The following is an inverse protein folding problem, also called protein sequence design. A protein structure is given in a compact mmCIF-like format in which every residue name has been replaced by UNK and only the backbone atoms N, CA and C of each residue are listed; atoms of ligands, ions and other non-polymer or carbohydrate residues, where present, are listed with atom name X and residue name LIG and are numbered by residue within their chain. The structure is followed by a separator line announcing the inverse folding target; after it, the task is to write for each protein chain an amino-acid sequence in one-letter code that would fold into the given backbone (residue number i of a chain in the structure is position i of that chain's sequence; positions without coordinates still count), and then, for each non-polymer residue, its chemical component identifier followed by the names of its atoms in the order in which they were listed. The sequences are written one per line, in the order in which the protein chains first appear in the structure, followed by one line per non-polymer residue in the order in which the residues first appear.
data_IF_702920779408
#
_entry.id   IF_702920779408
#
_cell.length_a   1.000
_cell.length_b   1.000
_cell.length_c   1.000
_cell.angle_alpha   90.00
_cell.angle_beta   90.00
_cell.angle_gamma   90.00
#
_symmetry.space_group_name_H-M   'P 1'
#
loop_
_entity.id
_entity.type
_entity.pdbx_description
1 polymer ?
#
# COMPACT_ATOMS: atom_id res chain seq x y z
N UNK A 1 0.63 -23.55 -7.83
CA UNK A 1 1.35 -21.98 -7.90
C UNK A 1 2.53 -21.90 -7.77
N UNK A 2 3.70 -21.95 -7.89
CA UNK A 2 4.70 -21.34 -7.10
C UNK A 2 4.78 -20.41 -6.72
N UNK A 3 5.19 -19.97 -5.44
CA UNK A 3 5.53 -18.90 -4.49
C UNK A 3 6.17 -17.94 -5.18
N UNK A 4 6.94 -17.86 -5.98
CA UNK A 4 7.51 -17.02 -7.04
C UNK A 4 6.55 -16.51 -8.24
N UNK A 5 5.82 -17.21 -8.44
CA UNK A 5 4.75 -16.62 -10.15
C UNK A 5 3.32 -16.05 -8.73
N UNK A 6 3.22 -16.19 -7.80
CA UNK A 6 2.48 -15.58 -7.02
C UNK A 6 2.91 -14.38 -6.19
N UNK A 7 4.05 -14.13 -6.18
CA UNK A 7 4.81 -12.56 -6.26
C UNK A 7 5.15 -11.75 -7.21
N UNK A 8 4.95 -12.61 -8.58
CA UNK A 8 5.24 -11.83 -9.79
C UNK A 8 3.64 -11.18 -9.96
N UNK A 9 2.47 -12.00 -9.31
CA UNK A 9 1.07 -12.06 -9.42
C UNK A 9 1.08 -10.78 -9.07
N UNK A 10 1.14 -10.86 -7.71
CA UNK A 10 0.53 -9.84 -6.64
C UNK A 10 1.87 -8.21 -6.81
N UNK A 11 2.66 -8.06 -7.79
CA UNK A 11 3.52 -7.09 -8.16
C UNK A 11 3.14 -6.67 -9.39
N UNK A 12 2.79 -7.69 -10.46
CA UNK A 12 1.78 -7.15 -11.54
C UNK A 12 0.35 -6.16 -11.11
N UNK A 13 -0.48 -7.01 -10.01
CA UNK A 13 -1.38 -6.24 -9.70
C UNK A 13 -1.08 -5.08 -9.02
N UNK A 14 -0.67 -5.19 -8.45
CA UNK A 14 -0.38 -3.56 -7.50
C UNK A 14 0.27 -2.45 -8.26
N UNK A 15 1.35 -3.03 -9.18
CA UNK A 15 1.49 -2.04 -10.40
C UNK A 15 -0.12 -1.55 -10.71
N UNK A 16 -0.39 -2.35 -11.43
CA UNK A 16 -1.65 -1.83 -12.30
C UNK A 16 -3.07 -1.25 -11.33
N UNK A 17 -2.95 -1.45 -10.15
CA UNK A 17 -3.30 -0.42 -9.16
C UNK A 17 -2.98 0.79 -9.22
N UNK A 18 -1.50 1.48 -8.82
CA UNK A 18 -0.65 2.34 -9.43
C UNK A 18 -1.05 2.89 -10.52
N UNK A 19 -1.11 2.82 -11.64
CA UNK A 19 -1.34 2.95 -12.73
C UNK A 19 -3.20 3.42 -13.09
N UNK A 20 -4.09 2.91 -11.94
CA UNK A 20 -5.39 3.37 -11.91
C UNK A 20 -5.31 4.54 -10.95
N UNK A 21 -4.38 4.38 -10.32
CA UNK A 21 -4.63 5.89 -9.10
C UNK A 21 -4.18 6.56 -10.01
N UNK A 22 -3.36 7.14 -10.77
CA UNK A 22 -2.73 8.10 -11.69
C UNK A 22 -3.87 8.52 -12.46
N UNK A 23 -4.71 7.38 -12.93
CA UNK A 23 -5.29 8.09 -13.85
C UNK A 23 -6.42 8.93 -13.61
N UNK A 24 -7.28 8.24 -12.36
CA UNK A 24 -8.39 8.47 -11.43
C UNK A 24 -7.59 10.02 -11.11
N UNK A 25 -7.25 10.20 -10.04
CA UNK A 25 -6.21 11.36 -9.89
C UNK A 25 -6.31 12.42 -11.31
N UNK A 26 -6.02 11.76 -12.94
CA UNK A 26 -5.94 12.83 -13.94
C UNK A 26 -7.58 12.88 -14.29
N UNK A 27 -8.33 12.34 -13.56
CA UNK A 27 -10.29 12.48 -14.11
C UNK A 27 -10.83 12.52 -13.08
N UNK A 28 -9.93 13.29 -11.97
CA UNK A 28 -10.56 14.33 -10.88
C UNK A 28 -11.58 13.28 -9.77
N UNK A 29 -11.32 12.21 -9.99
CA UNK A 29 -11.24 10.50 -8.83
C UNK A 29 -10.35 10.36 -7.55
N UNK A 30 -10.42 11.59 -6.69
CA UNK A 30 -9.59 11.46 -5.94
C UNK A 30 -9.87 10.50 -4.77
N UNK A 31 -11.12 10.23 -4.26
CA UNK A 31 -12.05 8.91 -3.55
C UNK A 31 -11.11 7.57 -4.04
N UNK A 32 -11.47 7.23 -5.56
CA UNK A 32 -11.05 5.98 -5.99
C UNK A 32 -10.02 6.07 -6.31
N UNK A 33 -8.80 7.18 -6.49
CA UNK A 33 -7.18 7.16 -6.26
C UNK A 33 -7.06 6.41 -5.18
N UNK A 34 -7.43 7.34 -4.44
CA UNK A 34 -6.93 6.72 -2.22
C UNK A 34 -7.16 5.70 -2.25
N UNK A 35 -8.76 5.06 -2.72
CA UNK A 35 -8.53 3.35 -2.42
C UNK A 35 -8.04 2.39 -3.31
N UNK A 36 -7.72 2.92 -4.69
CA UNK A 36 -6.81 2.34 -5.97
C UNK A 36 -4.65 2.42 -5.13
N UNK A 37 -4.42 3.80 -4.64
CA UNK A 37 -3.35 3.18 -3.77
C UNK A 37 -3.16 2.59 -2.55
N UNK A 38 -4.14 2.38 -1.72
CA UNK A 38 -4.43 1.50 -0.85
C UNK A 38 -4.07 -0.22 -0.91
N UNK A 39 -4.70 -0.70 -2.12
CA UNK A 39 -4.81 -1.88 -2.59
C UNK A 39 -3.52 -1.82 -3.66
N UNK A 40 -2.73 -1.02 -3.98
CA UNK A 40 -1.94 -1.31 -4.55
C UNK A 40 -0.42 -1.28 -3.34
N UNK A 41 -0.45 -0.72 -2.56
CA UNK A 41 0.52 -0.84 -1.60
C UNK A 41 0.25 -1.93 -0.74
N UNK A 42 -0.97 -2.50 -0.64
CA UNK A 42 -1.25 -3.83 0.42
C UNK A 42 -0.53 -5.02 -0.67
N UNK A 43 -1.21 -4.95 -2.27
CA UNK A 43 -0.35 -6.02 -2.93
C UNK A 43 1.07 -6.39 -2.80
N UNK A 44 1.60 -5.01 -2.75
CA UNK A 44 3.07 -4.73 -2.85
C UNK A 44 3.42 -5.28 -1.65
N UNK A 45 3.16 -5.06 -0.41
CA UNK A 45 3.53 -5.52 1.02
C UNK A 45 3.60 -7.21 1.27
N UNK A 46 2.10 -7.55 0.75
CA UNK A 46 2.10 -8.80 0.75
C UNK A 46 2.87 -9.40 -0.12
N UNK A 47 3.42 -9.36 -1.20
CA UNK A 47 4.49 -9.72 -2.03
C UNK A 47 5.72 -9.48 -1.77
N UNK A 48 5.96 -8.97 -0.63
CA UNK A 48 7.32 -8.68 0.14
C UNK A 48 7.16 -9.89 1.12
N UNK A 49 6.42 -9.46 1.67
CA UNK A 49 6.13 -10.89 2.41
C UNK A 49 6.37 -12.37 1.84
N UNK A 50 5.38 -12.23 1.08
CA UNK A 50 5.40 -13.40 0.61
C UNK A 50 7.32 -13.77 0.29
N UNK A 51 8.05 -13.15 -0.33
CA UNK A 51 9.15 -13.38 -0.49
C UNK A 51 10.63 -13.84 0.60
N UNK A 52 10.19 -13.26 1.78
CA UNK A 52 10.87 -13.65 3.07
C UNK A 52 9.98 -14.66 3.40
N UNK A 53 8.65 -15.12 2.79
CA UNK A 53 8.50 -16.81 3.39
C UNK A 53 7.62 -16.70 3.97
N UNK A 54 6.96 -15.67 4.66
CA UNK A 54 5.59 -15.04 5.37
C UNK A 54 4.35 -15.70 4.27
N UNK A 55 3.23 -16.74 4.59
CA UNK A 55 1.91 -17.08 4.21
C UNK A 55 1.07 -16.44 4.63
N UNK A 56 0.15 -15.24 3.63
CA UNK A 56 -0.35 -15.23 3.56
C UNK A 56 -1.37 -14.48 5.35
N UNK A 57 -0.38 -13.24 5.42
CA UNK A 57 -1.08 -12.44 6.66
C UNK A 57 -2.69 -11.93 6.35
N UNK A 58 -3.06 -12.35 7.07
CA UNK A 58 -4.96 -11.83 7.26
C UNK A 58 -5.17 -10.80 8.00
N UNK A 59 -4.34 -9.91 7.45
CA UNK A 59 -4.37 -8.19 7.84
C UNK A 59 -4.75 -7.39 5.97
N UNK A 60 -5.51 -6.48 6.37
CA UNK A 60 -5.59 -5.09 4.60
C UNK A 60 -5.16 -4.26 5.81
N UNK A 61 -4.41 -3.87 7.10
CA UNK A 61 -3.66 -3.00 7.60
C UNK A 61 -2.19 -2.80 6.76
N UNK A 62 -1.77 -1.73 6.33
CA UNK A 62 -0.91 -1.74 5.63
C UNK A 62 0.33 -1.52 6.54
N UNK A 63 -0.03 -0.53 7.74
CA UNK A 63 1.09 -0.27 8.59
C UNK A 63 1.11 -1.76 10.20
N UNK A 64 0.36 -2.92 9.89
CA UNK A 64 0.32 -4.33 10.33
C UNK A 64 1.20 -5.07 9.00
N UNK A 65 1.11 -4.58 7.92
CA UNK A 65 1.90 -5.55 6.66
C UNK A 65 3.26 -5.01 6.85
N UNK A 66 3.72 -3.50 7.02
CA UNK A 66 4.88 -2.97 7.20
C UNK A 66 5.58 -3.44 8.47
N UNK A 67 4.57 -3.14 9.44
CA UNK A 67 5.40 -3.88 10.73
C UNK A 67 6.10 -5.39 10.56
N UNK A 68 5.19 -6.31 10.53
CA UNK A 68 5.24 -7.70 9.55
C UNK A 68 6.66 -7.81 9.46
N UNK A 69 6.60 -7.08 8.25
CA UNK A 69 7.66 -7.04 7.48
C UNK A 69 9.18 -6.97 8.08
N UNK A 70 8.92 -5.52 8.51
CA UNK A 70 10.33 -5.14 9.50
C UNK A 70 10.67 -6.31 10.18
N UNK A 71 9.91 -7.42 10.77
CA UNK A 71 10.53 -8.58 11.62
C UNK A 71 10.73 -9.52 11.00
N UNK A 72 10.70 -9.39 9.62
CA UNK A 72 11.17 -10.90 8.94
C UNK A 72 12.40 -10.53 8.21
N UNK A 73 12.71 -8.92 7.69
CA UNK A 73 13.49 -8.76 6.72
C UNK A 73 14.59 -9.23 7.54
N UNK A 74 15.85 -9.31 6.81
CA UNK A 74 17.31 -9.04 7.17
C UNK A 74 17.65 -7.78 7.88
N UNK A 75 18.46 -8.08 9.24
CA UNK A 75 18.64 -6.50 10.29
C UNK A 75 19.16 -5.42 9.52
N UNK A 76 19.93 -5.03 8.38
CA UNK A 76 19.79 -4.12 7.36
C UNK A 76 18.75 -3.22 7.09
N UNK A 77 17.83 -4.07 6.55
CA UNK A 77 16.77 -3.10 6.26
C UNK A 77 15.45 -2.64 7.52
N UNK A 78 16.02 -3.61 8.45
CA UNK A 78 14.43 -3.27 9.63
C UNK A 78 14.88 -2.05 9.54
N UNK A 79 15.75 -1.15 9.87
CA UNK A 79 15.81 0.02 10.37
C UNK A 79 15.35 0.92 9.05
N UNK A 80 15.36 0.50 8.17
CA UNK A 80 14.76 1.58 6.28
C UNK A 80 13.02 1.36 6.54
N UNK A 81 12.67 0.05 6.89
CA UNK A 81 11.26 -0.33 7.21
C UNK A 81 10.61 0.39 8.20
N UNK A 82 11.34 0.48 9.10
CA UNK A 82 10.62 1.27 10.45
C UNK A 82 10.79 2.97 10.44
N UNK A 83 11.79 3.16 9.77
CA UNK A 83 11.93 4.82 8.97
C UNK A 83 10.87 4.95 8.27
N UNK A 84 10.42 3.85 6.86
CA UNK A 84 9.22 4.53 5.92
C UNK A 84 8.18 4.15 6.81
N UNK A 85 8.02 3.71 8.08
CA UNK A 85 6.61 3.57 8.60
C UNK A 85 6.51 5.15 9.69
N UNK A 86 7.56 5.36 10.14
CA UNK A 86 7.81 6.59 11.20
C UNK A 86 7.49 7.53 10.00
N UNK A 87 8.12 7.90 8.89
CA UNK A 87 8.53 8.95 8.62
C UNK A 87 7.01 8.86 7.34
N UNK A 88 5.95 8.03 6.73
CA UNK A 88 4.86 8.19 6.03
C UNK A 88 3.63 7.68 7.56
N UNK A 89 3.54 7.74 8.30
CA UNK A 89 2.27 7.50 9.48
C UNK A 89 1.35 7.66 9.40
N UNK A 90 1.01 9.52 9.09
CA UNK A 90 0.37 10.08 8.54
C UNK A 90 -0.53 9.49 7.25
N UNK A 91 -0.08 9.39 6.56
CA UNK A 91 -0.11 9.02 5.16
C UNK A 91 -0.86 7.74 5.18
N UNK A 92 -0.42 6.80 5.76
CA UNK A 92 -0.54 5.03 5.94
C UNK A 92 -1.78 5.03 6.66
N UNK A 93 -2.03 5.99 7.81
CA UNK A 93 -3.27 5.84 8.52
C UNK A 93 -4.66 6.92 7.45
N UNK A 94 -4.66 7.68 6.77
CA UNK A 94 -5.05 8.22 5.64
C UNK A 94 -5.36 6.93 4.60
N UNK A 95 -4.94 6.02 4.33
CA UNK A 95 -5.05 5.06 2.89
C UNK A 95 -5.78 3.93 3.47
N UNK A 96 -5.44 3.35 5.14
CA UNK A 96 -6.55 2.33 5.39
C UNK A 96 -7.79 3.23 5.99
N UNK A 97 -8.03 4.15 6.48
CA UNK A 97 -9.39 4.94 6.43
C UNK A 97 -10.38 4.61 5.31
N UNK A 98 -9.12 5.02 4.19
CA UNK A 98 -10.10 4.75 2.57
C UNK A 98 -10.58 3.61 2.53
N UNK A 99 -10.04 2.30 2.46
CA UNK A 99 -10.26 0.88 2.71
C UNK A 99 -11.45 0.71 3.16
N UNK A 100 -11.32 1.39 4.18
CA UNK A 100 -12.87 1.52 5.22
C UNK A 100 -14.00 2.68 5.07
N UNK A 101 -13.71 3.61 4.59
CA UNK A 101 -14.64 4.43 4.67
C UNK A 101 -14.74 4.67 2.67
N UNK A 102 -14.48 4.10 1.84
CA UNK A 102 -15.03 3.97 0.61
C UNK A 102 -16.13 3.12 0.25
N UNK A 103 -16.27 2.40 1.40
CA UNK A 103 -17.51 1.37 1.55
C UNK A 103 -18.69 1.92 2.40
N UNK A 104 -18.36 2.45 3.87
CA UNK A 104 -19.13 2.95 4.15
C UNK A 104 -19.22 4.55 4.66
N UNK A 105 -18.50 5.39 4.13
CA UNK A 105 -18.96 7.29 4.37
C UNK A 105 -17.92 7.78 3.61
N UNK A 106 -18.33 8.79 2.10
CA UNK A 106 -17.62 9.11 1.52
C UNK A 106 -17.03 10.34 2.29
N UNK A 107 -15.61 9.79 2.43
CA UNK A 107 -14.80 11.14 2.37
C UNK A 107 -14.12 11.31 0.93
N UNK A 108 -14.54 13.18 0.67
CA UNK A 108 -13.83 13.72 -0.36
C UNK A 108 -12.62 14.03 -0.14
N UNK A 109 -11.57 13.70 -0.86
CA UNK A 109 -9.87 13.67 -1.02
C UNK A 109 -9.99 15.01 -1.87
N UNK A 110 -9.24 15.92 -1.54
CA UNK A 110 -8.53 16.85 -2.71
C UNK A 110 -7.32 16.53 -3.41
N UNK A 111 -6.76 17.10 -4.68
CA UNK A 111 -5.95 16.89 -5.70
C UNK A 111 -5.09 16.68 -4.79
N UNK A 112 -4.66 18.05 -3.83
CA UNK A 112 -3.64 17.90 -3.37
C UNK A 112 -3.28 16.73 -2.02
N UNK A 113 -4.03 16.31 -1.25
CA UNK A 113 -3.86 15.23 -0.30
C UNK A 113 -3.56 13.89 -1.34
N UNK A 114 -4.89 13.85 -2.86
CA UNK A 114 -4.23 12.76 -3.22
C UNK A 114 -3.14 12.45 -3.93
N UNK A 115 -2.19 13.77 -4.56
CA UNK A 115 -0.72 13.74 -4.82
C UNK A 115 -0.10 13.19 -3.68
N UNK A 116 0.23 14.00 -2.55
CA UNK A 116 0.59 13.59 -1.27
C UNK A 116 0.97 12.32 -1.30
N UNK A 117 -0.61 11.13 -0.88
CA UNK A 117 -0.55 10.17 -0.73
C UNK A 117 0.10 9.38 -2.13
N UNK A 118 -0.02 9.58 -3.07
CA UNK A 118 0.37 8.69 -4.11
C UNK A 118 2.17 8.87 -4.17
N UNK A 119 2.73 10.05 -3.83
CA UNK A 119 4.19 10.60 -3.34
C UNK A 119 3.97 9.64 -2.16
N UNK A 120 3.42 9.38 -1.30
CA UNK A 120 4.48 8.45 -0.42
C UNK A 120 4.11 6.72 -0.42
N UNK A 121 3.04 6.37 -1.30
CA UNK A 121 3.08 5.18 -1.82
C UNK A 121 4.21 5.02 -2.78
N UNK A 122 4.92 5.69 -3.65
CA UNK A 122 5.40 5.68 -4.80
C UNK A 122 7.31 5.60 -4.20
N UNK A 123 7.13 6.12 -2.47
CA UNK A 123 8.35 6.16 -1.81
C UNK A 123 8.61 4.82 -1.06
N UNK A 124 7.62 3.95 -0.91
CA UNK A 124 7.67 3.29 0.22
C UNK A 124 7.53 1.92 -1.01
#
# INVERSE_FOLDING_TARGET
MSRVEEEKRLLKRSRGFLETAEYQIGRGFYDLAVFSMEQALQLFLKARLLAEGVEYPRTHSVRALLEILSEVVAEDKKAVIRGVLEKHLMELSVLEDAYITSRYVMRDFSLQEAEKLLKAVKEI
#
